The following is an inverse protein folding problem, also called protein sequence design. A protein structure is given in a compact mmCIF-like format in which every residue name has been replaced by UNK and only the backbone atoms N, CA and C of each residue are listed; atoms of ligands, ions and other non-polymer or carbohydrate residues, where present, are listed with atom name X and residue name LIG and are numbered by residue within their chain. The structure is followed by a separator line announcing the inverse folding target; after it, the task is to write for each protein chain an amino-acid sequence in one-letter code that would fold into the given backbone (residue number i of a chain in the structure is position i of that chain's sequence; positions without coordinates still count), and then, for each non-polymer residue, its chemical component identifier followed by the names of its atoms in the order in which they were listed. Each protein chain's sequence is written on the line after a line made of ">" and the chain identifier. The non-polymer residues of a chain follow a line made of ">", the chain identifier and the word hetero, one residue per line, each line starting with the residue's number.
data_IF_168152803335
#
_entry.id   IF_168152803335
#
_cell.length_a   1.000
_cell.length_b   1.000
_cell.length_c   1.000
_cell.angle_alpha   90.00
_cell.angle_beta   90.00
_cell.angle_gamma   90.00
#
_symmetry.space_group_name_H-M   'P 1'
#
loop_
_entity.id
_entity.type
_entity.pdbx_description
1 polymer ?
#
# COMPACT_ATOMS: atom_id res chain seq x y z
N UNK A 1 42.18 1.62 -3.91
CA UNK A 1 41.06 2.67 -3.01
C UNK A 1 39.63 2.35 -3.37
N UNK A 2 39.30 2.63 -4.54
CA UNK A 2 38.21 2.32 -5.04
C UNK A 2 37.91 0.86 -5.41
N UNK A 3 38.86 -0.05 -5.76
CA UNK A 3 38.31 -1.47 -5.50
C UNK A 3 38.59 -2.05 -4.14
N UNK A 4 39.26 -1.40 -3.31
CA UNK A 4 38.82 -2.03 -2.04
C UNK A 4 37.43 -1.98 -1.30
N UNK A 5 36.85 -0.70 -1.91
CA UNK A 5 35.37 -0.46 -1.73
C UNK A 5 34.36 -0.96 -2.43
N UNK A 6 34.48 -2.07 -3.92
CA UNK A 6 33.81 -2.18 -4.40
C UNK A 6 33.01 -3.22 -3.40
N UNK A 7 33.74 -4.32 -3.06
CA UNK A 7 33.01 -5.17 -2.25
C UNK A 7 31.59 -5.06 -1.80
N UNK A 8 31.99 -3.41 -1.03
CA UNK A 8 31.13 -2.76 -0.01
C UNK A 8 29.81 -2.41 -0.48
N UNK A 9 30.34 -1.98 -1.95
CA UNK A 9 29.04 -1.14 -2.48
C UNK A 9 28.58 -2.16 -2.54
N UNK A 10 28.85 -3.24 -3.35
CA UNK A 10 27.65 -4.45 -3.75
C UNK A 10 26.96 -4.78 -2.68
N UNK A 11 27.11 -5.44 -1.38
CA UNK A 11 26.61 -5.61 -0.30
C UNK A 11 25.30 -4.26 -0.18
N UNK A 12 25.85 -3.19 0.02
CA UNK A 12 24.73 -1.97 -0.35
C UNK A 12 24.11 -1.62 -1.31
N UNK A 13 24.12 -2.52 -2.30
CA UNK A 13 22.64 -2.57 -3.63
C UNK A 13 23.03 -1.97 -4.64
N UNK A 14 24.41 -1.66 -4.62
CA UNK A 14 25.01 -0.58 -5.73
C UNK A 14 25.43 -1.91 -6.94
N UNK A 15 24.82 -1.82 -7.87
CA UNK A 15 24.96 -2.40 -9.23
C UNK A 15 26.44 -2.92 -9.62
N UNK A 16 26.94 -4.09 -10.02
CA UNK A 16 28.18 -3.96 -10.99
C UNK A 16 28.83 -3.14 -12.01
N UNK A 17 27.81 -3.01 -12.79
CA UNK A 17 27.78 -2.03 -13.56
C UNK A 17 27.69 -0.60 -13.59
N UNK A 18 26.90 -0.20 -12.09
CA UNK A 18 27.02 1.52 -12.26
C UNK A 18 27.68 1.84 -11.49
N UNK A 19 28.71 1.01 -10.45
CA UNK A 19 29.64 1.27 -9.82
C UNK A 19 30.43 1.82 -9.99
N UNK A 20 31.10 1.44 -11.66
CA UNK A 20 32.32 2.19 -12.14
C UNK A 20 31.93 3.47 -12.66
N UNK A 21 30.98 4.25 -13.04
CA UNK A 21 30.08 5.25 -13.37
C UNK A 21 30.18 6.16 -12.74
N UNK A 22 29.96 5.82 -11.09
CA UNK A 22 29.85 6.48 -9.87
C UNK A 22 30.84 7.33 -9.31
N UNK A 23 30.86 8.56 -8.73
CA UNK A 23 31.81 8.90 -8.16
C UNK A 23 31.79 8.54 -6.71
N UNK A 24 33.04 8.71 -5.96
CA UNK A 24 33.17 8.42 -4.82
C UNK A 24 32.42 8.89 -3.76
N UNK A 25 31.74 9.94 -3.66
CA UNK A 25 30.85 10.68 -3.11
C UNK A 25 29.10 9.61 -3.39
N UNK A 26 29.11 10.03 -4.89
CA UNK A 26 27.58 8.67 -4.71
C UNK A 26 27.86 7.32 -4.03
N UNK A 27 28.97 6.93 -4.02
CA UNK A 27 29.23 5.50 -3.31
C UNK A 27 28.65 6.07 -1.96
N UNK A 28 29.25 6.86 -1.61
CA UNK A 28 28.68 7.07 -0.12
C UNK A 28 27.81 7.19 0.16
N UNK A 29 27.28 8.39 -0.39
CA UNK A 29 25.64 8.63 -0.45
C UNK A 29 24.81 7.29 -0.34
N UNK A 30 25.05 6.36 -0.79
CA UNK A 30 23.98 5.10 -1.26
C UNK A 30 24.27 4.45 -0.30
N UNK A 31 25.66 4.70 0.01
CA UNK A 31 25.86 3.04 1.32
C UNK A 31 25.38 3.67 2.51
N UNK A 32 24.98 5.25 2.88
CA UNK A 32 24.58 5.44 3.81
C UNK A 32 22.96 5.77 3.82
N UNK A 33 22.10 5.72 2.82
CA UNK A 33 20.99 5.54 2.73
C UNK A 33 20.47 4.15 2.35
N UNK A 34 21.78 3.44 2.01
CA UNK A 34 21.37 1.67 2.64
C UNK A 34 21.13 1.70 4.32
N UNK A 35 22.38 1.89 4.66
CA UNK A 35 22.16 1.86 6.12
C UNK A 35 20.68 2.37 7.03
N UNK A 36 21.08 3.96 6.28
CA UNK A 36 19.49 4.18 7.24
C UNK A 36 18.04 3.13 7.10
N UNK A 37 17.80 2.71 5.80
CA UNK A 37 16.94 1.92 5.69
C UNK A 37 17.00 0.59 5.88
N UNK A 38 18.28 -0.11 6.32
CA UNK A 38 18.31 -1.09 6.97
C UNK A 38 17.97 -1.14 8.76
N UNK A 39 18.68 0.18 9.07
CA UNK A 39 17.83 1.01 10.78
C UNK A 39 16.97 1.35 10.69
N UNK A 40 15.75 1.42 10.06
CA UNK A 40 14.20 1.78 9.81
C UNK A 40 13.72 -0.08 10.23
N UNK A 41 14.32 -0.48 9.46
CA UNK A 41 13.68 -2.45 8.88
C UNK A 41 13.55 -2.86 10.37
N UNK A 42 15.35 -2.80 10.75
CA UNK A 42 14.97 -3.71 12.54
C UNK A 42 14.26 -2.89 13.27
N UNK A 43 14.30 -1.72 13.29
CA UNK A 43 13.38 -0.83 14.21
C UNK A 43 11.82 -1.52 14.16
N UNK A 44 11.43 -1.33 13.01
CA UNK A 44 10.36 -1.95 12.83
C UNK A 44 10.12 -3.16 12.77
N UNK A 45 11.09 -4.31 12.87
CA UNK A 45 11.28 -5.77 13.03
C UNK A 45 11.20 -6.09 14.43
N UNK A 46 11.99 -4.91 15.04
CA UNK A 46 12.01 -5.91 16.59
C UNK A 46 10.43 -4.79 17.84
N UNK A 47 10.52 -3.49 17.13
CA UNK A 47 8.72 -3.57 17.32
C UNK A 47 7.63 -4.54 16.87
N UNK A 48 7.74 -5.26 16.16
CA UNK A 48 6.60 -5.91 14.97
C UNK A 48 7.05 -7.45 16.41
N UNK A 49 8.15 -7.99 16.40
CA UNK A 49 8.74 -9.03 17.37
C UNK A 49 8.16 -8.96 19.12
N UNK A 50 8.36 -7.73 19.42
CA UNK A 50 7.97 -7.08 20.71
C UNK A 50 6.12 -7.80 21.06
N UNK A 51 5.50 -6.97 20.06
CA UNK A 51 4.15 -6.78 19.75
C UNK A 51 3.29 -8.67 19.66
N UNK A 52 4.48 -9.26 18.94
CA UNK A 52 3.94 -10.99 18.94
C UNK A 52 4.57 -11.62 20.28
N UNK A 53 5.05 -11.06 20.81
CA UNK A 53 5.49 -11.83 21.62
C UNK A 53 4.75 -11.57 23.00
N UNK A 54 4.22 -10.00 23.08
CA UNK A 54 3.07 -9.84 23.94
C UNK A 54 2.05 -10.44 23.66
N UNK A 55 1.40 -10.95 22.53
CA UNK A 55 0.08 -11.55 21.90
C UNK A 55 0.50 -12.90 22.24
N UNK A 56 1.42 -13.52 21.89
CA UNK A 56 2.14 -14.85 22.48
C UNK A 56 1.34 -15.33 23.95
N UNK A 57 1.81 -14.37 25.03
CA UNK A 57 1.81 -13.96 26.21
C UNK A 57 0.33 -13.90 26.58
N UNK A 58 -0.25 -13.51 25.89
CA UNK A 58 -1.86 -13.49 26.29
C UNK A 58 -2.41 -15.08 25.95
N UNK A 59 -2.26 -15.22 24.56
CA UNK A 59 -2.62 -16.15 23.97
C UNK A 59 -2.36 -17.76 25.03
N UNK A 60 -1.28 -18.02 25.51
CA UNK A 60 -0.65 -18.51 26.14
C UNK A 60 -1.45 -18.92 28.15
N UNK A 61 -1.43 -17.32 28.32
CA UNK A 61 -1.61 -17.34 29.52
C UNK A 61 -3.29 -16.89 29.73
N UNK A 62 -4.18 -16.44 29.37
CA UNK A 62 -5.22 -15.78 29.47
C UNK A 62 -5.70 -15.01 28.06
N UNK A 63 -6.42 -16.16 27.13
CA UNK A 63 -6.69 -15.63 25.97
C UNK A 63 -7.97 -14.39 25.73
N UNK A 64 -8.60 -14.38 27.18
CA UNK A 64 -9.61 -13.59 27.28
C UNK A 64 -9.22 -12.10 27.47
N UNK A 65 -8.10 -11.67 27.59
CA UNK A 65 -7.52 -10.37 27.28
C UNK A 65 -6.99 -9.95 26.62
N UNK A 66 -6.88 -11.00 25.49
CA UNK A 66 -6.33 -10.37 23.95
C UNK A 66 -6.39 -9.69 23.40
N UNK A 67 -5.58 -8.29 23.11
CA UNK A 67 -6.08 -6.96 22.55
C UNK A 67 -7.22 -7.46 20.84
N UNK A 68 -7.68 -6.28 20.61
CA UNK A 68 -8.40 -6.26 19.33
C UNK A 68 -7.12 -6.46 18.19
N UNK A 69 -7.41 -6.75 16.98
CA UNK A 69 -6.04 -6.05 15.74
C UNK A 69 -6.04 -4.31 15.47
N UNK A 70 -7.17 -4.19 15.76
CA UNK A 70 -7.23 -2.48 15.76
C UNK A 70 -6.21 -1.64 16.72
N UNK A 71 -6.53 -2.35 17.79
CA UNK A 71 -5.76 -1.86 19.00
C UNK A 71 -4.02 -1.83 18.85
N UNK A 72 -3.52 -3.14 18.20
CA UNK A 72 -2.42 -3.31 18.65
C UNK A 72 -1.78 -2.87 17.10
N UNK A 73 -2.57 -2.82 16.45
CA UNK A 73 -1.80 -2.26 14.79
C UNK A 73 -2.82 -0.93 14.27
N UNK A 74 -3.01 0.09 15.17
CA UNK A 74 -3.36 1.13 15.03
C UNK A 74 -3.85 1.87 13.66
N UNK A 75 -2.83 1.00 12.43
CA UNK A 75 -2.81 1.49 11.22
C UNK A 75 -3.77 1.06 10.30
N UNK A 76 -4.41 -0.36 10.92
CA UNK A 76 -5.36 -0.97 10.35
C UNK A 76 -6.96 -0.28 10.74
N UNK A 77 -7.07 0.16 11.54
CA UNK A 77 -8.08 1.40 12.23
C UNK A 77 -8.77 1.68 10.58
N UNK A 78 -9.73 0.92 9.96
CA UNK A 78 -9.82 1.82 8.56
C UNK A 78 -10.91 3.07 8.65
N UNK A 79 -10.22 4.12 8.66
CA UNK A 79 -10.77 5.66 8.58
C UNK A 79 -12.29 5.28 8.08
N UNK A 80 -13.29 4.73 9.04
CA UNK A 80 -14.48 5.03 8.80
C UNK A 80 -14.40 6.75 8.50
N UNK A 81 -14.43 7.17 7.33
CA UNK A 81 -14.63 7.66 6.73
C UNK A 81 -16.20 7.61 6.20
N UNK A 82 -16.86 8.52 6.72
CA UNK A 82 -17.96 8.30 6.29
C UNK A 82 -18.33 8.34 5.21
N UNK A 83 -18.29 7.16 4.19
CA UNK A 83 -18.72 7.61 2.95
C UNK A 83 -19.85 7.65 2.52
N UNK A 84 -19.68 8.98 2.66
CA UNK A 84 -21.56 9.77 2.03
C UNK A 84 -21.93 8.72 1.08
N UNK A 85 -22.48 8.26 0.58
CA UNK A 85 -23.25 7.02 -0.27
C UNK A 85 -23.19 8.28 -1.03
N UNK A 86 -22.44 8.43 -2.26
CA UNK A 86 -21.89 9.16 -3.32
C UNK A 86 -23.37 8.36 -4.15
N UNK A 87 -24.35 9.31 -4.48
CA UNK A 87 -25.85 9.00 -4.92
C UNK A 87 -25.81 8.07 -5.84
N UNK A 88 -25.94 6.80 -5.80
CA UNK A 88 -26.31 5.89 -6.69
C UNK A 88 -27.44 6.09 -7.11
N UNK A 89 -27.40 5.73 -8.64
CA UNK A 89 -28.83 6.13 -9.15
C UNK A 89 -29.74 4.76 -8.57
N UNK A 90 -30.95 5.63 -7.54
CA UNK A 90 -32.10 4.91 -7.31
C UNK A 90 -32.37 3.90 -8.29
N UNK A 91 -32.74 2.84 -7.76
CA UNK A 91 -33.62 2.01 -8.76
C UNK A 91 -34.47 2.76 -9.81
N UNK A 92 -35.49 3.36 -9.16
CA UNK A 92 -36.08 4.51 -10.05
C UNK A 92 -35.69 5.16 -11.26
N UNK A 93 -34.01 5.56 -10.71
CA UNK A 93 -33.81 6.65 -11.83
C UNK A 93 -33.08 5.75 -13.42
N UNK A 94 -32.89 4.33 -12.59
CA UNK A 94 -32.34 3.66 -13.67
C UNK A 94 -33.27 2.94 -14.77
N UNK A 95 -34.52 3.27 -14.16
CA UNK A 95 -35.55 2.72 -14.95
C UNK A 95 -36.35 3.78 -15.83
N UNK A 96 -35.72 5.26 -15.30
CA UNK A 96 -36.54 6.34 -15.91
C UNK A 96 -35.32 6.60 -17.38
N UNK A 97 -34.41 6.17 -17.16
CA UNK A 97 -33.45 6.13 -17.84
C UNK A 97 -33.60 5.10 -19.32
N UNK A 98 -33.94 3.81 -18.83
CA UNK A 98 -33.95 2.93 -19.62
C UNK A 98 -35.29 3.21 -20.27
N UNK A 99 -36.06 3.59 -20.15
CA UNK A 99 -37.23 4.17 -20.64
C UNK A 99 -37.43 5.25 -21.94
N UNK A 100 -36.39 6.25 -21.30
CA UNK A 100 -35.70 7.29 -22.40
C UNK A 100 -35.19 6.35 -23.55
N UNK A 101 -34.04 5.44 -23.48
CA UNK A 101 -33.25 5.10 -24.27
C UNK A 101 -34.40 3.94 -25.59
N UNK A 102 -35.33 3.44 -24.81
CA UNK A 102 -35.97 2.52 -25.63
C UNK A 102 -37.03 3.35 -26.35
N UNK A 103 -37.56 4.88 -26.00
CA UNK A 103 -38.67 5.94 -26.93
C UNK A 103 -37.26 6.83 -27.34
N UNK A 104 -36.57 6.78 -27.82
CA UNK A 104 -35.59 7.44 -28.37
C UNK A 104 -34.78 6.64 -29.71
N UNK A 105 -35.00 5.08 -29.43
CA UNK A 105 -34.99 4.38 -30.38
C UNK A 105 -35.92 4.34 -31.29
N UNK A 106 -36.80 4.03 -30.99
CA UNK A 106 -38.62 4.05 -31.18
C UNK A 106 -38.97 5.19 -32.18
N UNK A 107 -38.10 6.47 -31.88
CA UNK A 107 -38.41 7.62 -32.71
C UNK A 107 -37.50 7.58 -33.95
N UNK A 108 -36.62 6.99 -34.18
CA UNK A 108 -35.44 7.05 -34.93
C UNK A 108 -35.85 6.19 -36.18
N UNK A 109 -36.29 5.04 -35.99
CA UNK A 109 -36.92 4.11 -36.44
C UNK A 109 -38.19 4.40 -37.35
N UNK A 110 -39.22 5.28 -36.73
CA UNK A 110 -40.38 6.27 -37.47
C UNK A 110 -39.53 6.98 -37.98
N UNK A 111 -38.63 7.83 -37.91
CA UNK A 111 -37.97 8.58 -39.31
C UNK A 111 -37.00 7.99 -39.92
N UNK A 112 -36.78 6.33 -39.89
CA UNK A 112 -36.29 5.82 -41.17
C UNK A 112 -37.28 5.06 -42.03
N UNK A 113 -38.52 5.53 -41.84
CA UNK A 113 -39.72 4.34 -42.35
C UNK A 113 -40.19 5.72 -43.17
N UNK A 114 -39.87 6.56 -43.25
CA UNK A 114 -41.22 8.03 -43.60
C UNK A 114 -39.79 8.67 -44.74
#
# INVERSE_FOLDING_TARGET
>A
MLEDIYPLAVVCGISSSDYWDMTYKEILEQCEAFKQNQNVRFKERATFDYRLANLLSYAFNDPSKMPKLEEVYPFMKKETSKIEPSQYMTEKDIVADQAYMVNFAKSRENKQKK
#
